data_IF_854717721285
#
_entry.id   IF_854717721285
#
_cell.length_a   1.000
_cell.length_b   1.000
_cell.length_c   1.000
_cell.angle_alpha   90.00
_cell.angle_beta   90.00
_cell.angle_gamma   90.00
#
_symmetry.space_group_name_H-M   'P 1'
#
loop_
_entity.id
_entity.type
_entity.pdbx_description
1 polymer ?
#
# COMPACT_ATOMS: atom_id res chain seq x y z
N UNK A 1 16.30 7.87 20.39
CA UNK A 1 16.15 6.55 21.62
C UNK A 1 15.24 6.62 22.68
N UNK A 2 15.55 7.23 23.64
CA UNK A 2 14.87 7.71 24.77
C UNK A 2 13.68 7.66 24.71
N UNK A 3 13.27 8.48 24.02
CA UNK A 3 11.73 9.19 23.86
C UNK A 3 11.09 7.64 23.33
N UNK A 4 11.35 7.33 21.49
CA UNK A 4 10.84 6.47 21.66
C UNK A 4 10.52 4.78 22.34
N UNK A 5 11.41 4.86 23.15
CA UNK A 5 11.52 3.81 24.35
C UNK A 5 10.35 3.86 25.66
N UNK A 6 10.42 4.96 25.97
CA UNK A 6 9.16 5.62 26.79
C UNK A 6 7.69 5.30 25.71
N UNK A 7 7.90 5.63 24.74
CA UNK A 7 6.43 5.96 24.22
C UNK A 7 5.95 4.33 24.03
N UNK A 8 7.21 3.69 23.18
CA UNK A 8 6.76 2.75 23.27
C UNK A 8 6.51 1.43 24.59
N UNK A 9 7.16 1.61 25.58
CA UNK A 9 6.62 0.93 27.19
C UNK A 9 5.62 1.47 27.73
N UNK A 10 5.72 2.75 27.55
CA UNK A 10 4.09 2.86 27.47
C UNK A 10 2.96 2.75 27.46
N UNK A 11 2.56 2.41 26.18
CA UNK A 11 1.66 1.59 25.03
C UNK A 11 1.63 0.51 25.13
N UNK A 12 2.97 -0.31 25.47
CA UNK A 12 3.02 -1.73 26.01
C UNK A 12 2.54 -2.00 27.58
N UNK A 13 2.45 -1.38 28.59
CA UNK A 13 2.31 -1.16 29.60
C UNK A 13 1.12 -1.87 30.00
N UNK A 14 1.59 -3.54 30.86
CA UNK A 14 0.78 -4.57 31.15
C UNK A 14 1.53 -5.00 32.61
N UNK A 15 1.03 -5.00 33.90
CA UNK A 15 1.38 -5.29 34.79
C UNK A 15 2.16 -6.44 35.27
N UNK A 16 1.65 -7.27 34.51
CA UNK A 16 2.81 -8.68 34.75
C UNK A 16 3.73 -8.92 33.55
N UNK A 17 4.08 -7.86 32.23
CA UNK A 17 4.58 -8.09 30.85
C UNK A 17 5.73 -6.78 31.13
N UNK A 18 6.06 -5.90 31.68
CA UNK A 18 7.02 -4.93 31.40
C UNK A 18 8.16 -5.17 31.12
N UNK A 19 9.03 -6.20 32.03
CA UNK A 19 10.81 -7.04 31.74
C UNK A 19 10.13 -7.39 30.25
N UNK A 20 9.22 -8.06 29.76
CA UNK A 20 9.33 -8.65 28.04
C UNK A 20 9.69 -7.33 27.13
N UNK A 21 8.63 -6.35 27.05
CA UNK A 21 8.31 -5.16 26.50
C UNK A 21 10.06 -4.58 26.38
N UNK A 22 10.22 -4.13 27.70
CA UNK A 22 12.15 -3.89 27.58
C UNK A 22 12.90 -4.52 26.69
N UNK A 23 12.65 -5.93 26.83
CA UNK A 23 13.61 -6.71 26.16
C UNK A 23 13.28 -6.45 24.58
N UNK A 24 12.42 -6.83 24.03
CA UNK A 24 11.82 -6.58 22.89
C UNK A 24 12.18 -5.03 22.02
N UNK A 25 12.03 -4.13 22.76
CA UNK A 25 12.45 -2.71 22.30
C UNK A 25 13.98 -2.54 22.56
N UNK A 26 15.00 -3.45 23.07
CA UNK A 26 16.69 -3.77 23.33
C UNK A 26 17.26 -4.76 22.01
N UNK A 27 15.67 -5.26 21.73
CA UNK A 27 16.67 -6.39 20.87
C UNK A 27 16.22 -5.27 19.39
N UNK A 28 15.43 -4.93 18.72
CA UNK A 28 14.82 -3.87 18.17
C UNK A 28 15.75 -2.39 17.82
N UNK A 29 15.99 -2.31 19.06
CA UNK A 29 17.31 -1.10 18.76
C UNK A 29 18.69 -1.68 18.51
N UNK A 30 18.89 -2.74 19.03
CA UNK A 30 20.33 -3.20 18.28
C UNK A 30 20.12 -3.53 16.87
N UNK A 31 18.88 -4.54 16.23
CA UNK A 31 18.59 -4.52 14.97
C UNK A 31 18.57 -3.09 14.28
N UNK A 32 17.93 -2.06 15.02
CA UNK A 32 17.96 -0.73 14.05
C UNK A 32 19.42 0.08 13.71
N UNK A 33 20.84 -0.14 15.33
CA UNK A 33 21.64 0.44 14.37
C UNK A 33 22.51 -0.67 13.60
N UNK A 34 22.45 -1.85 13.80
CA UNK A 34 22.81 -2.77 12.70
C UNK A 34 22.63 -2.29 11.25
N UNK A 35 21.45 -2.12 10.96
CA UNK A 35 20.37 -1.79 9.78
C UNK A 35 21.00 -0.43 9.26
N UNK A 36 20.55 0.62 10.21
CA UNK A 36 21.02 1.83 9.82
C UNK A 36 22.54 2.14 9.84
N UNK A 37 23.50 1.02 10.16
CA UNK A 37 24.54 1.26 9.91
C UNK A 37 25.45 0.54 8.08
N UNK A 38 24.12 -0.63 8.15
CA UNK A 38 24.64 -1.54 6.41
C UNK A 38 23.39 -0.30 6.01
N UNK A 39 22.44 0.46 5.86
CA UNK A 39 21.76 1.46 5.02
C UNK A 39 23.53 2.82 4.68
N UNK A 40 24.17 3.01 5.98
CA UNK A 40 24.94 4.19 5.55
C UNK A 40 26.46 3.48 4.40
N UNK A 41 26.55 2.35 4.82
CA UNK A 41 27.60 1.55 3.52
C UNK A 41 27.12 1.59 2.60
N UNK A 42 25.96 1.11 2.22
CA UNK A 42 25.31 0.63 0.90
C UNK A 42 24.97 2.19 0.07
N UNK A 43 24.65 3.08 1.14
CA UNK A 43 24.54 4.93 0.41
C UNK A 43 26.21 5.40 0.42
N UNK A 44 27.22 4.70 1.09
CA UNK A 44 28.46 4.94 0.22
C UNK A 44 29.38 5.10 -0.25
N UNK A 45 28.85 3.29 -1.33
CA UNK A 45 29.32 2.77 -2.12
C UNK A 45 28.15 3.62 -3.60
N UNK A 46 27.47 3.94 -3.03
CA UNK A 46 26.44 5.46 -4.33
C UNK A 46 27.24 6.60 -4.07
N UNK A 47 27.25 7.41 -4.82
CA UNK A 47 27.78 9.16 -5.27
C UNK A 47 27.20 10.11 -4.01
N UNK A 48 25.72 9.40 -3.54
CA UNK A 48 25.02 10.37 -2.79
C UNK A 48 24.84 10.75 -1.81
N UNK A 49 26.06 11.07 -0.88
CA UNK A 49 26.65 10.97 0.22
C UNK A 49 25.94 12.35 0.98
N UNK A 50 25.40 13.48 -0.09
CA UNK A 50 24.81 14.58 0.82
C UNK A 50 23.57 14.58 1.17
N UNK A 51 22.40 13.68 0.15
CA UNK A 51 21.05 13.51 0.76
C UNK A 51 21.15 12.46 2.11
N UNK A 52 21.73 11.57 2.25
CA UNK A 52 22.16 10.94 3.32
C UNK A 52 22.16 11.58 4.63
N UNK A 53 22.87 12.45 4.49
CA UNK A 53 22.96 13.62 5.33
C UNK A 53 21.27 14.29 5.62
N UNK A 54 20.95 15.15 4.84
CA UNK A 54 19.38 15.23 4.88
C UNK A 54 18.41 14.20 5.08
N UNK A 55 18.72 13.09 4.78
CA UNK A 55 17.61 11.60 5.00
C UNK A 55 17.75 11.55 6.95
N UNK A 56 19.28 11.24 7.54
CA UNK A 56 19.32 10.95 8.57
C UNK A 56 18.92 12.31 9.51
N UNK A 57 18.91 13.22 9.03
CA UNK A 57 18.00 14.36 9.88
C UNK A 57 16.40 14.29 9.77
N UNK A 58 15.86 13.59 9.12
CA UNK A 58 14.48 13.23 9.14
C UNK A 58 14.12 12.19 10.06
N UNK A 59 13.27 12.79 11.18
CA UNK A 59 12.93 11.68 12.27
C UNK A 59 12.14 11.43 12.06
N UNK A 60 11.40 11.36 11.01
CA UNK A 60 10.47 10.34 10.31
C UNK A 60 11.02 8.78 9.63
N UNK A 61 11.99 9.22 9.20
CA UNK A 61 13.07 7.91 8.55
C UNK A 61 13.25 7.51 9.75
N UNK A 62 13.88 7.69 10.39
CA UNK A 62 14.50 7.04 11.91
C UNK A 62 13.72 5.93 12.49
N UNK A 63 12.31 6.98 12.86
CA UNK A 63 11.36 6.33 13.48
C UNK A 63 10.06 5.09 12.78
N UNK A 64 10.17 5.51 11.64
CA UNK A 64 10.05 4.31 10.66
C UNK A 64 11.18 3.13 10.54
N UNK A 65 12.35 3.58 10.67
CA UNK A 65 13.53 2.45 10.11
C UNK A 65 12.85 1.40 11.64
N UNK A 66 13.51 2.55 12.65
CA UNK A 66 12.95 1.18 14.64
C UNK A 66 11.49 0.98 14.39
N UNK A 67 10.39 1.59 13.58
CA UNK A 67 9.22 0.70 13.64
C UNK A 67 9.59 -0.84 13.15
N UNK A 68 10.06 -0.30 11.52
CA UNK A 68 10.54 -2.10 11.02
C UNK A 68 10.85 -2.92 12.01
N UNK A 69 12.12 -2.39 12.36
CA UNK A 69 12.70 -3.18 13.46
C UNK A 69 12.01 -4.30 14.95
N UNK A 70 11.31 -3.10 15.19
CA UNK A 70 10.12 -3.32 16.25
C UNK A 70 9.39 -4.38 15.45
N UNK A 71 8.48 -4.34 14.40
CA UNK A 71 8.15 -5.15 13.87
C UNK A 71 8.36 -6.72 13.39
N UNK A 72 9.71 -6.44 12.88
CA UNK A 72 10.73 -7.68 12.73
C UNK A 72 10.30 -8.77 14.19
N UNK A 73 11.23 -7.75 15.16
CA UNK A 73 11.08 -8.48 16.59
C UNK A 73 9.62 -8.62 17.27
N UNK A 74 8.99 -8.40 16.71
CA UNK A 74 7.27 -8.69 17.37
C UNK A 74 7.09 -10.30 16.19
N UNK A 75 6.82 -10.14 15.12
CA UNK A 75 6.77 -10.99 14.18
C UNK A 75 7.63 -12.21 14.19
N UNK A 76 8.63 -11.97 15.21
CA UNK A 76 9.86 -13.42 15.54
C UNK A 76 9.40 -14.13 16.36
N UNK A 77 8.42 -13.15 16.98
CA UNK A 77 7.96 -13.75 18.41
C UNK A 77 6.54 -14.32 18.69
N UNK A 78 5.90 -13.86 17.26
CA UNK A 78 4.66 -13.92 17.61
C UNK A 78 4.07 -15.71 17.79
N UNK A 79 4.71 -16.00 17.25
CA UNK A 79 4.48 -17.78 17.36
C UNK A 79 4.42 -18.39 18.69
N UNK A 80 5.31 -17.84 19.34
CA UNK A 80 4.89 -18.22 20.78
C UNK A 80 3.99 -17.27 21.77
N UNK A 81 3.34 -16.29 21.20
CA UNK A 81 2.20 -15.39 21.70
C UNK A 81 1.04 -14.89 21.42
N UNK A 82 0.87 -15.69 20.55
CA UNK A 82 -0.97 -16.34 20.43
C UNK A 82 -1.65 -16.80 21.76
N UNK A 83 -0.38 -17.93 22.37
CA UNK A 83 -1.30 -18.74 23.73
C UNK A 83 -1.90 -17.53 24.41
N UNK A 84 -0.91 -16.45 25.09
CA UNK A 84 -1.65 -15.40 25.88
C UNK A 84 -1.85 -13.84 25.35
N UNK A 85 -2.45 -13.64 24.73
CA UNK A 85 -3.09 -12.55 24.03
C UNK A 85 -2.07 -11.00 24.14
N UNK A 86 -0.83 -11.21 24.12
CA UNK A 86 0.37 -10.66 24.81
C UNK A 86 1.16 -10.04 23.56
N UNK A 87 0.65 -8.79 22.68
CA UNK A 87 1.42 -7.91 21.78
C UNK A 87 1.01 -8.17 20.34
N UNK A 88 -0.20 -9.08 20.10
CA UNK A 88 -0.65 -9.17 18.60
C UNK A 88 -1.18 -7.79 18.44
N UNK A 89 -0.32 -6.31 18.39
CA UNK A 89 -0.28 -5.14 17.56
C UNK A 89 -0.15 -5.75 16.58
N UNK A 90 -1.24 -5.82 15.48
CA UNK A 90 -0.88 -5.32 13.84
C UNK A 90 0.40 -4.08 13.62
N UNK A 91 0.95 -4.23 13.08
CA UNK A 91 2.21 -3.27 12.51
C UNK A 91 1.26 -1.50 12.64
N UNK A 92 0.49 -1.65 12.21
CA UNK A 92 -0.70 -0.13 12.42
C UNK A 92 -0.56 0.40 14.34
N UNK A 93 -0.57 -0.69 15.09
CA UNK A 93 -0.06 -0.40 16.48
C UNK A 93 0.87 0.23 16.78
N UNK A 94 2.41 0.00 15.98
CA UNK A 94 3.65 0.72 16.20
C UNK A 94 3.50 1.82 15.29
N UNK A 95 2.84 2.02 14.16
CA UNK A 95 2.72 3.15 13.66
C UNK A 95 1.89 4.18 14.12
N UNK A 96 0.87 3.93 15.38
CA UNK A 96 0.39 4.88 16.31
C UNK A 96 0.94 5.48 17.32
N UNK A 97 1.79 4.23 17.65
CA UNK A 97 2.35 4.71 18.73
C UNK A 97 3.69 6.09 18.54
N UNK A 98 4.07 5.60 17.30
CA UNK A 98 5.24 6.60 16.62
C UNK A 98 4.49 8.11 16.27
N UNK A 99 3.41 7.98 16.08
CA UNK A 99 2.81 8.95 15.38
C UNK A 99 3.49 9.05 13.74
N UNK A 100 3.62 7.74 13.14
CA UNK A 100 3.87 7.49 11.92
C UNK A 100 2.43 7.18 11.10
N UNK A 101 2.95 7.40 9.52
CA UNK A 101 1.76 7.38 8.47
C UNK A 101 2.20 6.19 7.74
N UNK A 102 1.43 5.24 7.24
CA UNK A 102 1.67 4.11 6.66
C UNK A 102 2.53 4.15 5.14
N UNK A 103 2.35 5.49 4.40
CA UNK A 103 3.39 5.50 3.55
C UNK A 103 4.97 6.29 4.29
N UNK A 104 4.88 7.10 5.48
CA UNK A 104 6.24 6.86 5.98
C UNK A 104 7.15 5.45 6.40
N UNK A 105 5.94 4.56 6.82
CA UNK A 105 6.50 2.92 6.56
C UNK A 105 7.56 2.29 5.34
N UNK A 106 5.97 2.77 4.43
CA UNK A 106 6.59 2.37 3.17
C UNK A 106 8.14 2.84 3.09
N UNK A 107 8.23 4.20 2.76
CA UNK A 107 9.46 4.60 2.13
C UNK A 107 10.71 4.07 2.63
N UNK A 108 10.61 2.80 3.75
CA UNK A 108 11.69 2.38 4.49
C UNK A 108 11.82 0.74 4.22
N UNK A 109 10.48 0.28 4.23
CA UNK A 109 10.88 -1.20 3.96
C UNK A 109 11.59 -1.66 2.80
N UNK A 110 11.54 -1.23 1.57
CA UNK A 110 11.77 -1.29 0.63
C UNK A 110 13.55 -1.65 0.71
N UNK A 111 14.27 -0.45 1.25
CA UNK A 111 16.08 0.24 1.30
C UNK A 111 16.34 -1.09 2.80
N UNK A 112 15.18 -1.39 3.83
CA UNK A 112 15.19 -2.33 4.69
C UNK A 112 15.46 -4.08 4.47
N UNK A 113 14.42 -4.48 3.90
CA UNK A 113 14.92 -5.34 3.39
C UNK A 113 15.64 -5.78 2.28
N UNK A 114 16.84 -4.48 1.72
CA UNK A 114 17.74 -4.66 0.85
C UNK A 114 19.12 -4.97 1.41
N UNK A 115 19.68 -4.18 3.29
CA UNK A 115 20.18 -4.02 4.10
C UNK A 115 20.13 -5.27 5.05
N UNK A 116 18.95 -5.68 4.89
CA UNK A 116 18.79 -6.87 6.25
C UNK A 116 18.90 -7.93 5.07
N UNK A 117 20.07 -8.54 4.87
CA UNK A 117 20.11 -10.37 3.70
C UNK A 117 19.72 -11.34 4.51
N UNK A 118 19.77 -11.40 5.74
CA UNK A 118 20.20 -12.72 6.77
C UNK A 118 18.79 -12.91 7.45
N UNK A 119 17.51 -11.95 6.91
CA UNK A 119 16.12 -12.04 7.55
C UNK A 119 15.59 -13.62 7.32
N UNK A 120 14.91 -14.46 8.08
CA UNK A 120 14.35 -15.54 7.76
C UNK A 120 13.35 -15.43 6.88
N UNK A 121 13.22 -16.37 5.87
CA UNK A 121 11.95 -16.04 4.99
C UNK A 121 10.88 -16.22 5.43
N UNK A 122 10.38 -16.67 6.42
CA UNK A 122 8.99 -16.07 7.06
C UNK A 122 8.79 -14.61 7.57
N UNK A 123 9.94 -14.17 8.33
CA UNK A 123 10.16 -12.84 8.57
C UNK A 123 10.12 -11.96 7.28
N UNK A 124 10.54 -12.09 6.31
CA UNK A 124 10.92 -11.51 4.99
C UNK A 124 9.41 -11.47 4.35
N UNK A 125 8.80 -12.45 4.34
CA UNK A 125 7.63 -12.92 3.79
C UNK A 125 6.31 -11.93 4.77
N UNK A 126 6.90 -11.89 5.80
CA UNK A 126 5.68 -11.67 6.83
C UNK A 126 5.93 -9.49 6.40
N UNK A 127 7.19 -8.93 6.08
CA UNK A 127 7.31 -7.65 5.67
C UNK A 127 6.77 -7.45 4.07
N UNK A 128 6.87 -7.93 4.13
CA UNK A 128 5.87 -8.32 2.20
C UNK A 128 4.72 -8.14 2.52
N UNK A 129 4.11 -9.19 3.52
CA UNK A 129 2.69 -8.79 4.10
C UNK A 129 2.15 -7.24 3.91
N UNK A 130 2.88 -6.84 5.28
CA UNK A 130 2.94 -5.44 5.77
C UNK A 130 3.04 -4.21 4.39
N UNK A 131 3.97 -4.63 3.51
CA UNK A 131 4.23 -3.57 1.99
C UNK A 131 2.75 -3.59 1.95
N UNK A 132 1.98 -4.82 1.32
CA UNK A 132 1.29 -5.12 0.78
C UNK A 132 0.02 -4.55 1.47
N UNK A 133 -0.39 -4.63 3.07
CA UNK A 133 -1.62 -4.36 3.58
C UNK A 133 -1.92 -2.71 3.90
N UNK A 134 -0.31 -1.85 3.66
CA UNK A 134 0.03 -0.49 3.33
C UNK A 134 -0.42 0.01 1.94
N UNK A 135 -0.18 -0.92 0.87
CA UNK A 135 -0.67 -0.52 0.19
C UNK A 135 -2.47 -0.38 -0.13
N UNK A 136 -2.36 -1.75 0.28
CA UNK A 136 -4.03 -1.86 0.10
C UNK A 136 -5.20 -1.24 0.75
N UNK A 137 -4.87 -0.35 2.11
CA UNK A 137 -5.80 0.22 3.01
C UNK A 137 -4.89 1.19 3.69
N UNK A 138 -3.87 1.22 4.27
CA UNK A 138 -3.46 2.24 5.20
C UNK A 138 -2.80 3.46 4.70
N UNK A 139 -2.21 3.69 3.80
CA UNK A 139 -1.81 4.59 2.75
C UNK A 139 -2.36 6.00 2.69
N UNK A 140 -3.86 5.13 2.33
CA UNK A 140 -5.06 5.94 1.40
C UNK A 140 -6.09 6.26 2.83
N UNK A 141 -5.72 6.62 4.14
CA UNK A 141 -6.28 7.08 5.13
C UNK A 141 -6.40 8.85 5.04
N UNK A 142 -7.81 9.43 5.40
CA UNK A 142 -7.43 11.20 5.09
C UNK A 142 -5.93 11.60 5.40
N UNK A 143 -5.93 11.55 6.18
CA UNK A 143 -4.28 12.15 7.41
C UNK A 143 -2.95 11.85 6.98
N UNK A 144 -3.38 10.79 5.78
CA UNK A 144 -1.84 10.37 5.30
C UNK A 144 -1.33 11.60 4.33
N UNK A 145 0.03 12.08 4.51
CA UNK A 145 0.98 12.52 3.60
C UNK A 145 1.17 12.73 2.45
N UNK A 146 0.21 11.09 2.17
CA UNK A 146 0.36 11.53 0.39
C UNK A 146 -0.52 11.97 -0.50
N UNK A 147 -1.52 12.13 0.20
CA UNK A 147 -2.67 13.15 -0.62
C UNK A 147 -1.96 14.47 -0.11
N UNK A 148 -1.43 15.05 0.34
CA UNK A 148 -0.62 16.39 0.83
C UNK A 148 0.64 16.25 -0.16
N UNK A 149 1.22 15.00 -0.38
CA UNK A 149 2.70 15.12 -1.60
C UNK A 149 1.87 15.69 -2.68
N UNK A 150 0.72 14.73 -3.29
CA UNK A 150 0.23 14.91 -4.32
C UNK A 150 -0.44 16.18 -4.98
N UNK A 151 -1.34 16.68 -4.14
CA UNK A 151 -1.38 18.05 -3.94
C UNK A 151 -0.31 19.43 -4.58
N UNK A 152 0.42 18.79 -3.84
CA UNK A 152 1.76 20.32 -3.83
C UNK A 152 2.12 19.83 -5.09
N UNK A 153 2.59 18.68 -5.42
CA UNK A 153 2.82 18.50 -7.04
C UNK A 153 1.93 18.66 -8.12
N UNK A 154 0.79 18.96 -8.25
CA UNK A 154 0.13 19.26 -8.92
C UNK A 154 -0.19 20.98 -9.02
N UNK A 155 0.31 21.36 -7.60
CA UNK A 155 -0.15 23.06 -8.58
C UNK A 155 1.50 23.58 -9.32
N UNK A 156 2.44 22.49 -9.20
CA UNK A 156 3.45 22.38 -9.97
C UNK A 156 2.93 22.01 -11.49
N UNK A 157 2.14 21.71 -12.22
CA UNK A 157 1.76 20.99 -13.05
C UNK A 157 0.72 22.21 -13.94
N UNK A 158 0.05 23.13 -12.70
CA UNK A 158 -0.60 23.86 -13.98
C UNK A 158 0.37 24.80 -14.88
N UNK A 159 0.84 24.88 -15.10
CA UNK A 159 2.28 25.38 -15.84
C UNK A 159 3.12 24.46 -16.94
N UNK A 160 2.47 22.92 -16.81
CA UNK A 160 3.94 22.20 -17.85
C UNK A 160 3.18 20.66 -17.66
N UNK A 161 2.19 20.57 -18.93
CA UNK A 161 1.78 19.83 -19.57
C UNK A 161 1.40 18.34 -18.45
N UNK A 162 0.09 17.78 -19.21
CA UNK A 162 -0.89 16.45 -18.48
C UNK A 162 0.27 15.25 -18.26
N UNK A 163 1.08 15.34 -17.73
CA UNK A 163 1.63 14.12 -16.85
C UNK A 163 0.99 13.95 -15.63
N UNK A 164 1.51 13.29 -14.77
CA UNK A 164 0.82 12.16 -13.54
C UNK A 164 1.82 13.05 -12.85
N UNK A 165 0.89 13.41 -11.40
CA UNK A 165 1.58 14.64 -10.46
C UNK A 165 2.31 13.54 -9.75
N UNK A 166 2.40 12.28 -9.28
CA UNK A 166 3.20 11.05 -9.06
C UNK A 166 4.57 10.92 -9.65
N UNK A 167 5.15 11.31 -11.03
CA UNK A 167 6.14 11.33 -11.57
C UNK A 167 7.22 11.95 -10.84
N UNK A 168 6.86 13.06 -10.54
CA UNK A 168 7.79 13.95 -10.02
C UNK A 168 8.35 13.71 -8.97
N UNK A 169 7.97 12.62 -8.17
CA UNK A 169 8.88 12.20 -6.89
C UNK A 169 9.46 10.71 -6.86
N UNK A 170 10.09 10.38 -6.90
CA UNK A 170 10.91 8.79 -6.91
C UNK A 170 10.35 8.11 -5.67
N UNK A 171 10.24 8.67 -4.80
CA UNK A 171 9.25 8.22 -3.78
C UNK A 171 7.28 7.61 -4.04
N UNK A 172 6.69 8.43 -4.42
CA UNK A 172 5.23 8.49 -5.15
C UNK A 172 5.56 7.53 -6.18
N UNK A 173 6.38 7.96 -6.93
CA UNK A 173 6.21 6.41 -8.85
C UNK A 173 6.81 5.84 -7.75
N UNK A 174 7.37 4.93 -6.91
CA UNK A 174 7.54 3.38 -6.49
C UNK A 174 6.09 3.34 -6.13
N UNK A 175 5.90 4.13 -5.23
CA UNK A 175 4.27 3.48 -4.42
C UNK A 175 3.51 3.42 -5.65
N UNK A 176 3.17 4.29 -6.43
CA UNK A 176 2.16 4.10 -7.53
C UNK A 176 2.35 2.58 -8.57
N UNK A 177 3.58 2.68 -8.69
CA UNK A 177 3.88 1.54 -9.56
C UNK A 177 3.56 -0.02 -8.60
N UNK A 178 3.81 0.01 -7.41
CA UNK A 178 3.49 -0.99 -6.56
C UNK A 178 2.45 -1.05 -6.71
N UNK A 179 1.78 0.00 -6.10
CA UNK A 179 -0.36 0.15 -6.11
C UNK A 179 -0.51 -0.96 -7.11
N UNK A 180 -0.26 0.10 -8.46
CA UNK A 180 -0.51 -0.41 -9.91
C UNK A 180 -0.77 -2.50 -9.78
N UNK A 181 0.91 -2.27 -9.64
CA UNK A 181 1.35 -4.05 -9.65
C UNK A 181 0.78 -4.96 -8.74
N UNK A 182 -0.14 -4.04 -7.63
CA UNK A 182 -0.44 -4.84 -6.34
C UNK A 182 -1.92 -5.22 -7.01
N UNK A 183 -2.52 -4.52 -7.65
CA UNK A 183 -3.86 -4.24 -7.79
C UNK A 183 -4.13 -5.21 -9.37
N UNK A 184 -3.08 -5.14 -9.99
CA UNK A 184 -3.18 -6.07 -11.15
C UNK A 184 -2.36 -7.76 -11.17
N UNK A 185 -1.99 -7.78 -9.93
CA UNK A 185 -2.50 -9.44 -9.90
C UNK A 185 -3.07 -9.64 -9.18
N UNK A 186 -4.16 -8.48 -8.02
CA UNK A 186 -5.51 -8.90 -7.09
C UNK A 186 -6.44 -9.40 -8.02
N UNK A 187 -6.58 -8.44 -8.67
CA UNK A 187 -7.43 -8.47 -10.03
C UNK A 187 -7.29 -9.44 -10.67
N UNK A 188 -6.61 -9.80 -11.53
CA UNK A 188 -5.98 -11.10 -12.77
C UNK A 188 -6.54 -12.67 -12.08
N UNK A 189 -6.35 -13.15 -10.58
CA UNK A 189 -6.38 -14.09 -9.79
C UNK A 189 -7.96 -13.92 -9.78
N UNK A 190 -8.59 -12.63 -9.46
CA UNK A 190 -10.43 -12.54 -9.25
C UNK A 190 -10.76 -13.21 -10.65
N UNK A 191 -10.51 -12.33 -11.94
CA UNK A 191 -10.69 -13.25 -13.25
C UNK A 191 -10.74 -13.66 -13.79
N UNK A 192 -9.39 -14.62 -13.22
CA UNK A 192 -9.07 -15.89 -13.00
C UNK A 192 -10.27 -16.43 -12.95
N UNK A 193 -10.72 -16.54 -11.69
CA UNK A 193 -11.66 -17.77 -10.24
C UNK A 193 -13.11 -17.41 -11.28
N UNK A 194 -13.57 -16.24 -11.76
CA UNK A 194 -14.45 -16.00 -12.45
C UNK A 194 -14.40 -16.32 -14.38
N UNK A 195 -13.63 -17.37 -14.51
CA UNK A 195 -13.43 -17.62 -16.11
C UNK A 195 -13.62 -16.41 -16.93
N UNK A 196 -13.31 -15.05 -16.81
CA UNK A 196 -13.08 -13.60 -17.48
C UNK A 196 -11.64 -13.35 -18.57
N UNK A 197 -12.27 -13.43 -19.96
CA UNK A 197 -11.85 -13.37 -20.81
C UNK A 197 -10.13 -12.20 -20.76
N UNK A 198 -9.33 -12.62 -21.63
CA UNK A 198 -8.05 -11.06 -21.79
C UNK A 198 -8.45 -9.82 -21.84
N UNK A 199 -9.50 -9.92 -22.94
CA UNK A 199 -9.67 -8.40 -22.99
C UNK A 199 -10.93 -8.09 -22.28
N UNK A 200 -11.61 -8.49 -21.57
CA UNK A 200 -12.22 -8.12 -20.21
C UNK A 200 -11.52 -7.63 -19.16
N UNK A 201 -10.22 -8.52 -18.85
CA UNK A 201 -9.61 -7.93 -17.88
C UNK A 201 -8.80 -6.78 -18.45
N UNK A 202 -8.22 -6.56 -19.57
CA UNK A 202 -7.94 -5.00 -19.80
C UNK A 202 -8.72 -3.70 -19.66
N UNK A 203 -9.93 -4.15 -20.04
CA UNK A 203 -11.01 -3.33 -19.63
C UNK A 203 -11.14 -3.01 -17.92
N UNK A 204 -11.30 -3.99 -17.36
CA UNK A 204 -11.63 -4.14 -15.60
C UNK A 204 -10.12 -3.34 -15.50
N UNK A 205 -8.75 -3.84 -15.84
CA UNK A 205 -7.86 -2.85 -15.80
C UNK A 205 -7.47 -1.57 -16.06
N UNK A 206 -8.23 -0.96 -16.80
CA UNK A 206 -8.93 0.68 -17.25
C UNK A 206 -9.10 0.95 -16.67
N UNK A 207 -10.14 0.50 -15.93
CA UNK A 207 -10.97 1.24 -15.15
C UNK A 207 -10.23 1.07 -13.77
N UNK A 208 -9.32 0.27 -13.01
CA UNK A 208 -8.98 0.38 -11.77
C UNK A 208 -7.31 1.24 -12.15
N UNK A 209 -6.97 1.23 -13.04
CA UNK A 209 -5.97 2.09 -13.22
C UNK A 209 -6.23 3.44 -12.91
N UNK A 210 -7.81 4.11 -13.86
CA UNK A 210 -8.55 5.08 -13.87
C UNK A 210 -8.34 5.72 -12.27
N UNK A 211 -8.47 4.63 -11.67
CA UNK A 211 -9.13 5.12 -10.07
C UNK A 211 -7.91 5.29 -9.40
N UNK A 212 -6.93 4.62 -10.04
CA UNK A 212 -5.60 4.55 -8.87
C UNK A 212 -5.02 6.23 -9.01
N UNK A 213 -4.34 6.31 -10.19
CA UNK A 213 -4.07 7.30 -11.16
C UNK A 213 -4.46 8.54 -11.02
N UNK A 214 -5.76 8.55 -12.08
CA UNK A 214 -6.23 9.83 -11.82
C UNK A 214 -7.46 10.47 -10.81
N UNK A 215 -8.03 9.41 -10.25
CA UNK A 215 -9.74 9.77 -9.20
C UNK A 215 -8.66 8.92 -7.80
N UNK A 216 -7.65 9.53 -7.75
CA UNK A 216 -6.80 9.25 -6.48
C UNK A 216 -7.89 8.83 -5.15
N UNK A 217 -9.08 10.21 -4.90
CA UNK A 217 -9.40 10.55 -3.68
C UNK A 217 -10.66 9.02 -3.63
N UNK A 218 -11.33 8.57 -4.63
CA UNK A 218 -11.93 7.75 -4.55
C UNK A 218 -11.45 6.46 -3.38
N UNK A 219 -9.87 6.46 -3.52
CA UNK A 219 -9.15 5.32 -2.14
C UNK A 219 -9.11 5.51 -0.62
N UNK A 220 -9.53 7.13 -0.39
CA UNK A 220 -9.37 7.90 0.47
C UNK A 220 -10.52 7.22 1.83
N UNK A 221 -9.80 6.58 2.47
CA UNK A 221 -10.70 6.00 3.73
C UNK A 221 -10.88 4.69 3.31
N UNK A 222 -10.80 3.68 2.19
CA UNK A 222 -11.03 2.73 1.34
C UNK A 222 -10.57 2.18 1.09
N UNK A 223 -10.10 0.83 1.28
CA UNK A 223 -9.53 -0.43 0.47
C UNK A 223 -9.43 -0.70 -1.26
N UNK A 224 -7.91 -0.74 -1.63
CA UNK A 224 -8.08 -1.16 -3.29
C UNK A 224 -8.81 -1.92 -3.71
N UNK A 225 -9.01 -3.07 -2.53
CA UNK A 225 -9.57 -4.39 -3.44
C UNK A 225 -11.58 -4.00 -3.44
N UNK A 226 -11.92 -2.62 -2.81
CA UNK A 226 -13.40 -2.67 -2.86
C UNK A 226 -13.59 -1.50 -4.54
N UNK A 227 -12.60 -0.75 -4.76
CA UNK A 227 -12.19 -0.51 -5.98
C UNK A 227 -12.11 -1.45 -7.00
N UNK A 228 -11.20 -2.50 -7.26
CA UNK A 228 -11.10 -3.77 -8.06
C UNK A 228 -12.55 -4.34 -7.74
N UNK A 229 -13.28 -4.99 -6.66
CA UNK A 229 -14.62 -5.68 -7.21
C UNK A 229 -15.67 -4.67 -7.77
N UNK A 230 -15.52 -3.25 -7.51
CA UNK A 230 -16.61 -2.51 -8.21
C UNK A 230 -16.36 -1.90 -9.94
N UNK A 231 -14.89 -2.51 -10.30
CA UNK A 231 -14.73 -1.88 -11.58
C UNK A 231 -14.53 -3.42 -12.35
N UNK A 232 -14.80 -4.48 -11.33
CA UNK A 232 -15.16 -5.83 -12.46
C UNK A 232 -16.33 -6.15 -12.07
N UNK A 233 -16.85 -5.60 -11.74
CA UNK A 233 -18.58 -5.54 -11.25
C UNK A 233 -19.28 -4.09 -12.64
N UNK A 234 -18.82 -3.38 -12.46
CA UNK A 234 -19.38 -2.41 -13.28
C UNK A 234 -18.95 -2.73 -15.26
N UNK A 235 -17.42 -2.84 -15.22
CA UNK A 235 -17.13 -3.10 -16.42
C UNK A 235 -18.00 -4.92 -17.24
N UNK A 236 -18.29 -5.76 -16.25
CA UNK A 236 -19.21 -7.05 -16.53
C UNK A 236 -20.10 -6.32 -16.90
N UNK A 237 -20.78 -5.58 -15.97
CA UNK A 237 -22.09 -5.16 -16.17
C UNK A 237 -22.56 -5.14 -17.75
N UNK A 238 -21.82 -3.93 -18.14
CA UNK A 238 -21.79 -2.82 -19.81
C UNK A 238 -21.60 -4.15 -20.36
N UNK A 239 -20.80 -5.16 -20.27
CA UNK A 239 -20.42 -6.39 -21.10
C UNK A 239 -21.32 -7.18 -21.25
N UNK A 240 -22.68 -7.03 -20.47
CA UNK A 240 -23.92 -7.71 -20.22
C UNK A 240 -23.27 -9.42 -19.51
N UNK A 241 -22.37 -9.62 -19.13
CA UNK A 241 -22.02 -10.49 -18.23
C UNK A 241 -22.92 -10.43 -16.92
N UNK A 242 -23.18 -12.02 -17.02
CA UNK A 242 -24.39 -11.66 -15.80
C UNK A 242 -23.22 -12.58 -14.35
N UNK A 243 -22.57 -10.87 -13.80
CA UNK A 243 -21.91 -11.69 -12.61
C UNK A 243 -22.66 -10.49 -11.52
N UNK A 244 -22.83 -11.29 -10.70
CA UNK A 244 -23.40 -11.00 -9.54
C UNK A 244 -22.23 -10.06 -8.40
N UNK A 245 -22.43 -9.49 -7.49
CA UNK A 245 -21.62 -9.01 -6.07
C UNK A 245 -21.03 -10.08 -5.57
N UNK A 246 -22.10 -11.06 -5.31
CA UNK A 246 -22.45 -12.22 -4.32
C UNK A 246 -21.33 -13.27 -4.81
N UNK A 247 -21.20 -13.23 -6.40
CA UNK A 247 -20.47 -13.93 -6.96
C UNK A 247 -18.49 -13.45 -6.69
N UNK A 248 -18.08 -12.17 -6.89
CA UNK A 248 -17.31 -11.26 -7.18
C UNK A 248 -16.45 -11.16 -5.53
N UNK A 249 -17.48 -11.47 -4.07
CA UNK A 249 -17.07 -11.32 -3.01
C UNK A 249 -16.48 -12.99 -2.62
N UNK A 250 -17.88 -14.09 -2.86
CA UNK A 250 -17.08 -15.41 -2.83
C UNK A 250 -15.71 -15.84 -3.14
N UNK A 251 -15.33 -15.46 -4.53
CA UNK A 251 -13.96 -15.72 -5.05
C UNK A 251 -13.08 -14.67 -4.37
N UNK A 252 -13.25 -13.30 -4.11
CA UNK A 252 -12.68 -12.44 -3.37
C UNK A 252 -11.74 -12.68 -1.90
N UNK A 253 -12.56 -13.85 -1.32
CA UNK A 253 -12.22 -14.36 0.37
C UNK A 253 -11.26 -15.56 -0.19
N UNK A 254 -11.22 -15.90 -1.97
CA UNK A 254 -9.67 -17.05 -2.16
C UNK A 254 -8.79 -16.30 -2.11
N UNK A 255 -8.62 -14.77 -2.19
CA UNK A 255 -7.38 -14.25 -1.93
C UNK A 255 -6.69 -13.98 -0.96
N UNK A 256 -4.94 -13.85 -0.56
CA UNK A 256 -4.24 -13.51 0.77
C UNK A 256 -4.91 -12.59 1.20
N UNK A 257 -4.84 -12.69 2.41
CA UNK A 257 -5.05 -10.84 3.40
C UNK A 257 -6.52 -10.68 3.09
N UNK A 258 -7.66 -11.42 2.45
CA UNK A 258 -9.29 -11.09 2.43
C UNK A 258 -9.70 -11.18 3.53
N UNK A 259 -10.81 -10.59 3.58
CA UNK A 259 -11.92 -10.21 4.71
C UNK A 259 -12.60 -9.50 4.59
N UNK A 260 -13.99 -10.11 5.28
CA UNK A 260 -15.28 -9.87 4.92
C UNK A 260 -15.74 -8.72 5.03
N UNK A 261 -15.06 -8.30 6.10
CA UNK A 261 -15.28 -6.51 6.10
C UNK A 261 -14.89 -5.96 5.17
N UNK A 262 -14.07 -5.82 4.66
CA UNK A 262 -13.62 -4.85 3.44
C UNK A 262 -14.87 -5.01 1.96
N UNK A 263 -15.77 -5.34 2.59
CA UNK A 263 -16.83 -5.51 1.52
C UNK A 263 -18.17 -5.11 2.30
N UNK A 264 -18.10 -5.34 3.74
CA UNK A 264 -19.49 -5.01 4.62
C UNK A 264 -19.41 -4.01 5.49
N UNK A 265 -18.24 -2.87 5.65
CA UNK A 265 -18.09 -1.60 6.27
C UNK A 265 -16.98 -0.98 5.29
N UNK A 266 -17.39 -0.15 4.46
CA UNK A 266 -17.17 0.50 3.08
C UNK A 266 -17.46 2.19 3.75
N UNK A 267 -16.38 2.78 3.77
CA UNK A 267 -16.65 4.38 4.11
C UNK A 267 -17.34 4.97 3.29
N UNK A 268 -18.18 5.72 3.44
CA UNK A 268 -19.13 6.74 3.07
C UNK A 268 -19.61 7.77 3.42
N UNK A 269 -19.28 8.58 2.62
CA UNK A 269 -19.39 10.36 3.01
C UNK A 269 -20.76 11.06 4.07
N UNK A 270 -20.49 10.96 4.98
CA UNK A 270 -21.43 11.83 6.24
C UNK A 270 -22.49 10.74 6.63
N UNK A 271 -22.01 8.90 6.20
CA UNK A 271 -23.01 8.48 6.65
C UNK A 271 -21.89 7.10 7.70
N UNK A 272 -22.77 6.27 7.87
CA UNK A 272 -21.93 5.18 8.68
C UNK A 272 -21.75 4.30 7.92
N UNK A 273 -20.71 3.29 8.03
CA UNK A 273 -20.30 2.67 6.75
C UNK A 273 -21.44 1.53 6.23
N UNK A 274 -21.06 1.20 4.73
CA UNK A 274 -22.20 0.89 4.48
C UNK A 274 -21.58 -0.52 3.70
N UNK A 275 -22.37 -1.21 2.98
CA UNK A 275 -22.05 -2.66 1.98
C UNK A 275 -21.25 -2.16 0.46
N UNK A 276 -20.55 -2.71 -0.07
CA UNK A 276 -19.91 -2.21 -1.71
C UNK A 276 -20.82 -1.88 -2.32
N UNK A 277 -22.00 -2.65 -2.26
CA UNK A 277 -22.88 -2.25 -3.19
C UNK A 277 -23.81 -0.65 -3.03
N UNK A 278 -23.69 -0.31 -1.60
CA UNK A 278 -23.76 1.14 -1.64
C UNK A 278 -22.86 2.38 -1.82
N UNK A 279 -21.78 1.38 -1.87
CA UNK A 279 -20.27 2.37 -2.67
C UNK A 279 -20.36 2.54 -3.51
N UNK A 280 -20.78 1.27 -4.06
CA UNK A 280 -20.83 1.23 -6.02
C UNK A 280 -22.16 2.07 -6.55
N UNK A 281 -23.15 2.15 -6.25
CA UNK A 281 -24.08 2.61 -6.26
C UNK A 281 -23.97 4.35 -6.10
N UNK A 282 -23.91 4.86 -5.08
CA UNK A 282 -23.62 5.87 -4.59
C UNK A 282 -22.70 7.02 -5.06
N UNK A 283 -21.02 6.26 -5.06
CA UNK A 283 -19.56 7.06 -5.12
C UNK A 283 -19.13 6.38 -6.51
N UNK A 284 -19.06 4.79 -6.76
CA UNK A 284 -18.14 4.49 -8.05
C UNK A 284 -18.71 5.59 -9.36
N UNK A 285 -20.18 4.43 -9.14
CA UNK A 285 -20.56 5.19 -10.69
C UNK A 285 -20.80 6.85 -10.80
N UNK A 286 -21.27 7.31 -9.60
CA UNK A 286 -21.07 9.02 -9.83
C UNK A 286 -19.83 9.22 -10.15
N UNK A 287 -18.88 8.96 -9.72
CA UNK A 287 -17.33 9.21 -10.10
C UNK A 287 -17.02 8.24 -11.63
N UNK A 288 -17.28 7.40 -11.72
CA UNK A 288 -17.09 6.73 -12.92
C UNK A 288 -17.91 6.43 -14.15
N UNK A 289 -19.13 6.91 -14.33
CA UNK A 289 -19.80 6.53 -15.30
C UNK A 289 -19.47 7.20 -16.67
N UNK A 290 -18.49 8.56 -17.03
CA UNK A 290 -18.06 8.72 -18.55
C UNK A 290 -16.81 7.21 -19.13
N UNK A 291 -15.97 7.19 -17.50
CA UNK A 291 -15.38 6.11 -18.00
C UNK A 291 -15.69 4.64 -18.26
N UNK A 292 -16.15 4.36 -18.09
CA UNK A 292 -17.84 3.41 -18.08
C UNK A 292 -18.32 3.20 -19.67
N UNK A 293 -18.88 4.63 -19.62
CA UNK A 293 -19.29 4.40 -21.03
C UNK A 293 -18.36 4.66 -22.35
N UNK A 294 -17.20 5.15 -21.83
CA UNK A 294 -15.80 5.22 -23.23
C UNK A 294 -15.79 3.51 -23.28
N UNK A 295 -15.71 2.66 -22.42
CA UNK A 295 -15.40 1.37 -22.52
C UNK A 295 -16.23 1.09 -23.25
N UNK A 296 -17.87 1.28 -23.29
CA UNK A 296 -18.84 0.85 -23.79
C UNK A 296 -18.97 0.79 -25.65
N UNK A 297 -17.79 1.86 -26.10
CA UNK A 297 -17.91 2.79 -27.08
C UNK A 297 -17.02 1.92 -28.27
N UNK A 298 -17.59 1.01 -29.30
CA UNK A 298 -15.94 0.65 -30.09
C UNK A 298 -15.55 1.55 -30.80
N UNK A 299 -14.62 2.06 -30.30
CA UNK A 299 -13.51 3.32 -30.29
C UNK A 299 -12.30 2.57 -31.16
N UNK A 300 -11.84 2.69 -31.70
CA UNK A 300 -10.49 1.95 -31.96
C UNK A 300 -9.22 1.99 -31.43
N UNK A 301 -8.39 1.36 -30.74
CA UNK A 301 -7.62 1.73 -30.38
C UNK A 301 -6.66 2.73 -29.61
N UNK A 302 -7.12 3.13 -28.41
CA UNK A 302 -7.05 4.96 -27.58
C UNK A 302 -5.50 4.19 -26.98
N UNK A 303 -5.62 2.61 -26.79
CA UNK A 303 -4.85 2.99 -25.65
C UNK A 303 -3.42 2.50 -25.12
N UNK A 304 -2.86 2.37 -26.44
CA UNK A 304 -1.36 2.05 -26.94
C UNK A 304 -0.21 3.15 -26.76
N UNK A 305 -0.78 4.17 -27.01
CA UNK A 305 0.13 5.35 -26.63
C UNK A 305 0.63 5.95 -25.35
N UNK A 306 -0.33 5.62 -24.45
CA UNK A 306 0.07 6.10 -22.77
C UNK A 306 0.69 4.71 -21.85
N UNK A 307 -0.04 3.79 -22.58
CA UNK A 307 0.51 2.35 -22.00
C UNK A 307 1.86 2.03 -22.23
N UNK A 308 2.28 2.09 -23.34
CA UNK A 308 3.40 1.99 -23.47
C UNK A 308 4.46 3.28 -22.93
N UNK A 309 4.22 4.43 -23.02
CA UNK A 309 5.42 5.70 -22.29
C UNK A 309 5.93 5.07 -20.34
N UNK A 310 4.06 4.93 -20.41
CA UNK A 310 4.00 4.70 -18.78
C UNK A 310 5.03 3.24 -18.15
N UNK A 311 4.07 2.49 -18.65
CA UNK A 311 4.91 0.85 -18.31
C UNK A 311 6.57 0.70 -19.03
N UNK A 312 6.66 1.27 -20.24
CA UNK A 312 8.18 1.62 -20.55
C UNK A 312 9.29 2.85 -19.20
N UNK A 313 8.89 3.75 -18.99
CA UNK A 313 9.18 4.27 -17.79
C UNK A 313 8.81 3.64 -16.80
N UNK A 314 7.55 2.88 -16.50
CA UNK A 314 7.71 1.69 -15.26
C UNK A 314 8.92 0.76 -15.31
N UNK A 315 9.33 0.34 -16.32
CA UNK A 315 10.15 -0.74 -16.71
C UNK A 315 11.43 -0.22 -16.57
N UNK A 316 12.16 0.75 -17.53
CA UNK A 316 13.01 1.47 -17.55
C UNK A 316 13.72 1.72 -15.63
N UNK A 317 12.52 1.89 -14.59
CA UNK A 317 13.06 1.75 -13.47
C UNK A 317 13.56 0.84 -12.67
N UNK A 318 13.34 -0.68 -13.60
CA UNK A 318 13.04 -2.06 -13.12
C UNK A 318 14.65 -2.23 -13.29
N UNK A 319 15.54 -1.44 -14.07
CA UNK A 319 16.99 -1.85 -14.23
C UNK A 319 18.29 -1.76 -13.19
N UNK A 320 17.28 -0.97 -11.99
CA UNK A 320 18.36 -0.60 -10.90
C UNK A 320 17.97 -1.65 -9.42
N UNK A 321 16.86 -2.18 -9.20
CA UNK A 321 16.82 -3.56 -8.39
C UNK A 321 17.36 -4.65 -8.60
N UNK A 322 18.17 -4.90 -7.53
CA UNK A 322 18.45 -6.74 -7.98
C UNK A 322 17.42 -7.79 -6.88
N UNK A 323 17.57 -8.45 -8.11
CA UNK A 323 16.32 -9.83 -7.84
C UNK A 323 16.43 -10.14 -6.75
#
# INVERSE_FOLDING_TARGET
>A
MTACQTLFLEASKRSDFDHVAELRFQMASKLFYKTLISLLQLEQNEDSSSELSALLQMAKFLKSLLACCIEVVMATYNNSCEQYGMLTGSFEWILRVFNLHGFDLFRVLGSFLKAETQLPSSVAKHLQNVEDEIILHVVWKAESPLFDTLLSNRDDEELQNQQLPWLQSNSLSLFFVKACRLAHHRMSILCGHLDLNSDLQKQIWSCIETCICHRTKILQDRHLDQVIMCALYGVCKIREKDITFRSIVKKYLLLPHSSSQVYRHVAMPDEAASSIISFYNQIFMQQLKDHLVAISTPSPQVSDLLEMKALNELSSFQRGLPQ
#
